data_IF_973435098389
#
_entry.id   IF_973435098389
#
_cell.length_a   1.000
_cell.length_b   1.000
_cell.length_c   1.000
_cell.angle_alpha   90.00
_cell.angle_beta   90.00
_cell.angle_gamma   90.00
#
_symmetry.space_group_name_H-M   'P 1'
#
loop_
_entity.id
_entity.type
_entity.pdbx_description
1 polymer ?
#
# COMPACT_ATOMS: atom_id res chain seq x y z
N UNK A 1 -8.10 6.07 -21.54
CA UNK A 1 -8.37 5.88 -19.87
C UNK A 1 -8.37 4.18 -19.70
N UNK A 2 -8.76 3.25 -20.39
CA UNK A 2 -9.18 2.08 -19.52
C UNK A 2 -7.41 1.12 -19.38
N UNK A 3 -6.44 1.73 -19.96
CA UNK A 3 -5.01 0.77 -19.86
C UNK A 3 -4.64 1.55 -18.25
N UNK A 4 -4.53 3.09 -18.38
CA UNK A 4 -4.43 3.51 -16.75
C UNK A 4 -4.56 2.71 -15.73
N UNK A 5 -5.90 2.21 -15.65
CA UNK A 5 -6.44 1.56 -14.51
C UNK A 5 -6.06 0.40 -14.36
N UNK A 6 -5.10 -0.51 -15.23
CA UNK A 6 -4.62 -1.82 -15.24
C UNK A 6 -3.88 -1.76 -14.15
N UNK A 7 -3.02 -0.88 -13.71
CA UNK A 7 -1.39 -1.64 -13.25
C UNK A 7 -2.25 -0.94 -11.74
N UNK A 8 -3.26 0.07 -11.41
CA UNK A 8 -3.82 0.10 -10.05
C UNK A 8 -4.41 -0.73 -9.23
N UNK A 9 -4.89 -1.68 -10.69
CA UNK A 9 -5.72 -3.19 -9.97
C UNK A 9 -4.51 -3.89 -9.53
N UNK A 10 -3.60 -3.93 -10.15
CA UNK A 10 -2.64 -5.03 -9.66
C UNK A 10 -1.87 -4.31 -8.13
N UNK A 11 -1.84 -2.88 -8.25
CA UNK A 11 -1.77 -2.41 -6.35
C UNK A 11 -2.81 -3.19 -5.74
N UNK A 12 -3.87 -2.68 -5.80
CA UNK A 12 -4.57 -4.10 -4.38
C UNK A 12 -4.31 -5.32 -5.06
N UNK A 13 -4.08 -6.06 -5.84
CA UNK A 13 -3.72 -7.15 -5.84
C UNK A 13 -2.17 -7.55 -4.94
N UNK A 14 -1.64 -6.53 -4.99
CA UNK A 14 -0.60 -6.96 -4.53
C UNK A 14 -0.04 -6.52 -2.28
N UNK A 15 -1.47 -6.42 -1.88
CA UNK A 15 -1.90 -6.45 -0.84
C UNK A 15 -1.90 -7.78 -0.52
N UNK A 16 -1.97 -8.64 -1.50
CA UNK A 16 -2.25 -10.31 -1.00
C UNK A 16 -0.64 -10.63 -0.53
N UNK A 17 0.44 -9.68 -1.19
CA UNK A 17 1.87 -10.22 0.02
C UNK A 17 1.72 -9.95 1.21
N UNK A 18 0.77 -8.95 1.70
CA UNK A 18 0.72 -8.96 3.17
C UNK A 18 0.79 -10.90 4.19
N UNK A 19 -0.17 -11.38 3.21
CA UNK A 19 -0.19 -12.78 3.30
C UNK A 19 0.53 -13.70 3.53
N UNK A 20 1.96 -13.34 3.46
CA UNK A 20 2.92 -14.06 3.47
C UNK A 20 3.98 -14.00 4.81
N UNK A 21 3.14 -12.78 5.14
CA UNK A 21 4.29 -12.53 6.74
C UNK A 21 2.80 -12.73 7.91
N UNK A 22 2.19 -14.20 7.75
CA UNK A 22 1.22 -14.13 8.98
C UNK A 22 1.38 -14.21 9.79
N UNK A 23 2.67 -14.04 10.54
CA UNK A 23 3.42 -14.57 11.98
C UNK A 23 3.46 -12.82 12.72
N UNK A 24 3.70 -11.81 11.41
CA UNK A 24 3.71 -10.64 12.24
C UNK A 24 3.30 -9.72 11.07
N UNK A 25 1.29 -9.21 11.70
CA UNK A 25 0.80 -8.26 10.83
C UNK A 25 1.47 -6.89 10.47
N UNK A 26 2.62 -6.61 11.30
CA UNK A 26 3.25 -5.13 10.67
C UNK A 26 3.77 -5.35 9.60
N UNK A 27 4.73 -6.55 9.82
CA UNK A 27 5.59 -6.51 8.43
C UNK A 27 4.87 -6.95 7.31
N UNK A 28 3.43 -7.97 7.10
CA UNK A 28 2.89 -7.65 6.12
C UNK A 28 1.83 -6.21 5.55
N UNK A 29 1.61 -5.52 6.92
CA UNK A 29 1.04 -4.02 6.73
C UNK A 29 1.75 -3.68 5.97
N UNK A 30 3.47 -3.40 6.22
CA UNK A 30 4.26 -2.48 5.70
C UNK A 30 4.75 -3.08 4.06
N UNK A 31 4.94 -4.61 3.99
CA UNK A 31 5.15 -5.43 3.15
C UNK A 31 3.78 -5.35 1.89
N UNK A 32 3.02 -5.16 1.86
CA UNK A 32 1.75 -5.16 1.39
C UNK A 32 1.56 -3.24 1.12
N UNK A 33 2.19 -2.44 1.62
CA UNK A 33 1.94 -1.24 1.89
C UNK A 33 3.11 -0.78 0.27
N UNK A 34 4.29 -1.23 0.63
CA UNK A 34 5.45 -1.20 -0.64
C UNK A 34 5.19 -1.77 -1.43
N UNK A 35 4.03 -3.43 -1.87
CA UNK A 35 3.77 -3.36 -2.77
C UNK A 35 3.04 -2.74 -3.73
N UNK A 36 1.88 -2.26 -3.18
CA UNK A 36 1.33 -1.63 -3.24
C UNK A 36 1.93 0.13 -4.17
N UNK A 37 2.94 0.81 -3.36
CA UNK A 37 3.52 1.45 -3.57
C UNK A 37 4.28 1.78 -5.21
N UNK A 38 4.76 0.46 -5.12
CA UNK A 38 5.34 0.29 -6.19
C UNK A 38 4.37 0.10 -7.24
N UNK A 39 3.67 -0.67 -7.34
CA UNK A 39 2.72 -0.41 -8.78
C UNK A 39 2.36 0.70 -9.03
N UNK A 40 1.62 1.68 -8.29
CA UNK A 40 1.24 3.00 -8.25
C UNK A 40 2.60 3.85 -8.45
N UNK A 41 3.96 3.96 -8.09
CA UNK A 41 5.05 4.81 -8.64
C UNK A 41 5.00 3.83 -10.17
N UNK A 42 5.12 3.30 -10.62
CA UNK A 42 5.21 2.34 -11.74
C UNK A 42 4.04 3.26 -13.05
N UNK A 43 2.74 2.68 -12.09
CA UNK A 43 1.66 3.72 -13.06
C UNK A 43 1.57 5.16 -13.69
N UNK A 44 2.19 5.68 -12.30
CA UNK A 44 2.56 7.17 -12.05
C UNK A 44 3.50 7.53 -13.37
N UNK A 45 4.56 6.73 -12.88
CA UNK A 45 5.92 7.73 -13.98
C UNK A 45 5.42 7.40 -15.64
N UNK A 46 4.89 5.91 -15.70
CA UNK A 46 4.24 6.06 -17.06
C UNK A 46 3.04 6.52 -18.08
N UNK A 47 2.55 7.00 -16.94
CA UNK A 47 0.95 7.18 -17.14
C UNK A 47 0.72 8.71 -16.74
N UNK A 48 1.04 9.42 -15.41
CA UNK A 48 0.73 10.26 -15.36
C UNK A 48 2.29 11.55 -15.12
N UNK A 49 3.22 10.78 -15.55
CA UNK A 49 4.71 11.73 -16.34
C UNK A 49 4.05 13.36 -16.85
N UNK A 50 3.16 13.17 -17.70
CA UNK A 50 2.63 14.29 -18.44
C UNK A 50 1.99 15.10 -17.36
N UNK A 51 1.55 15.08 -16.27
CA UNK A 51 1.12 16.14 -14.91
C UNK A 51 2.25 16.42 -14.40
N UNK A 52 3.43 16.03 -14.75
CA UNK A 52 4.30 16.72 -13.69
C UNK A 52 4.79 18.53 -14.13
N UNK A 53 4.89 19.53 -13.15
CA UNK A 53 5.17 20.48 -13.77
C UNK A 53 6.26 20.87 -14.73
N UNK A 54 6.17 21.97 -15.16
CA UNK A 54 7.44 22.18 -15.74
C UNK A 54 8.92 21.65 -15.27
N UNK A 55 9.87 21.49 -15.92
CA UNK A 55 11.09 21.27 -15.30
C UNK A 55 11.17 20.26 -14.53
N UNK A 56 10.56 19.54 -13.45
CA UNK A 56 10.32 18.74 -12.66
C UNK A 56 10.36 17.76 -13.24
N UNK A 57 11.17 16.47 -13.05
CA UNK A 57 11.97 15.06 -13.21
C UNK A 57 10.18 14.02 -13.42
N UNK A 58 9.84 13.60 -14.23
CA UNK A 58 8.54 12.70 -13.78
C UNK A 58 8.29 11.67 -13.09
N UNK A 59 9.97 10.94 -13.46
CA UNK A 59 10.64 10.25 -11.64
C UNK A 59 10.10 10.66 -10.45
N UNK A 60 10.79 11.49 -9.92
CA UNK A 60 10.15 12.69 -8.69
C UNK A 60 9.20 12.84 -8.48
N UNK A 61 8.71 13.15 -9.44
CA UNK A 61 7.10 13.73 -9.38
C UNK A 61 6.15 12.34 -8.94
N UNK A 62 6.12 11.35 -10.01
CA UNK A 62 5.38 9.72 -9.36
C UNK A 62 6.24 9.48 -8.14
N UNK A 63 7.22 9.59 -7.55
CA UNK A 63 7.60 9.05 -6.79
C UNK A 63 7.00 9.80 -5.17
N UNK A 64 6.95 11.33 -5.45
CA UNK A 64 6.64 12.39 -4.41
C UNK A 64 4.92 11.98 -4.00
N UNK A 65 4.27 12.31 -5.44
CA UNK A 65 3.26 12.36 -5.71
C UNK A 65 1.64 10.97 -4.87
N UNK A 66 2.81 9.67 -5.15
CA UNK A 66 2.43 8.48 -4.67
C UNK A 66 2.83 8.16 -3.44
N UNK A 67 4.06 8.88 -2.66
CA UNK A 67 4.29 8.87 -1.33
C UNK A 67 3.54 9.35 -0.33
N UNK A 68 2.74 10.94 -0.94
CA UNK A 68 1.68 11.04 -0.27
C UNK A 68 0.51 10.62 0.00
N UNK A 69 -0.08 9.98 -1.10
CA UNK A 69 -1.08 8.97 -1.33
C UNK A 69 -1.09 8.15 -0.24
N UNK A 70 0.00 7.03 -0.85
CA UNK A 70 0.06 5.63 0.37
C UNK A 70 0.66 6.04 1.71
N UNK A 71 1.51 6.78 1.85
CA UNK A 71 2.89 7.01 3.19
C UNK A 71 1.71 7.12 4.32
N UNK A 72 0.55 8.38 4.56
CA UNK A 72 -0.88 8.04 5.18
C UNK A 72 -1.11 7.22 5.58
N UNK A 73 -1.66 6.63 4.10
CA UNK A 73 -2.60 5.40 4.62
C UNK A 73 -1.82 3.94 5.13
N UNK A 74 -0.24 4.33 5.10
CA UNK A 74 0.51 2.81 5.74
C UNK A 74 0.06 3.25 7.31
N UNK A 75 0.49 4.84 7.99
CA UNK A 75 1.02 5.09 8.89
C UNK A 75 -0.37 4.73 9.48
N UNK A 76 -1.53 5.03 9.06
CA UNK A 76 -2.83 5.15 9.78
C UNK A 76 -3.06 3.50 9.66
N UNK A 77 -2.57 2.73 9.19
CA UNK A 77 -2.68 0.99 9.22
C UNK A 77 -2.26 0.48 10.27
N UNK A 78 -0.58 1.62 10.99
CA UNK A 78 0.20 0.68 11.39
C UNK A 78 -0.22 1.27 13.12
N UNK A 79 -0.93 2.67 12.71
CA UNK A 79 -1.70 3.22 13.97
C UNK A 79 -3.11 2.63 14.38
N UNK A 80 -3.51 2.56 13.64
CA UNK A 80 -4.83 1.37 13.77
C UNK A 80 -4.38 0.17 14.52
N UNK A 81 -3.29 -0.51 13.93
CA UNK A 81 -3.07 -1.78 14.47
C UNK A 81 -2.02 -1.69 15.78
N UNK A 82 -1.59 -0.76 16.16
CA UNK A 82 -1.21 -0.25 17.65
C UNK A 82 -2.21 -0.38 18.65
N UNK A 83 -3.25 -0.13 18.35
CA UNK A 83 -4.54 -0.45 19.24
C UNK A 83 -4.74 -1.28 19.88
N UNK A 84 -4.30 -0.97 21.21
CA UNK A 84 -4.20 -2.85 21.86
C UNK A 84 -5.87 -3.41 21.84
N UNK A 85 -6.85 -2.98 21.71
CA UNK A 85 -8.13 -3.59 21.19
C UNK A 85 -8.38 -4.00 20.16
N UNK A 86 -7.72 -3.21 19.20
CA UNK A 86 -7.24 -4.51 17.68
C UNK A 86 -7.18 -5.04 17.59
N UNK A 87 -5.79 -4.87 18.62
CA UNK A 87 -4.34 -6.55 18.13
C UNK A 87 -5.19 -7.59 18.68
N UNK A 88 -5.96 -7.47 20.48
CA UNK A 88 -6.34 -8.07 21.19
C UNK A 88 -7.96 -8.86 20.04
N UNK A 89 -8.33 -8.46 19.07
CA UNK A 89 -9.65 -8.39 18.49
C UNK A 89 -8.82 -9.75 17.56
N UNK A 90 -8.17 -9.07 16.36
CA UNK A 90 -7.06 -9.63 15.59
C UNK A 90 -6.71 -10.71 16.07
N UNK A 91 -5.82 -10.54 17.17
CA UNK A 91 -5.58 -12.34 17.86
C UNK A 91 -6.64 -13.24 18.00
N UNK A 92 -7.87 -13.09 18.50
CA UNK A 92 -9.11 -13.69 18.93
C UNK A 92 -9.37 -14.24 17.51
N UNK A 93 -9.69 -13.24 16.26
CA UNK A 93 -9.86 -13.80 15.13
C UNK A 93 -8.83 -14.82 14.90
N UNK A 94 -7.63 -14.43 14.84
CA UNK A 94 -6.72 -15.54 14.21
C UNK A 94 -6.51 -17.04 14.70
N UNK A 95 -6.82 -17.00 16.41
CA UNK A 95 -6.85 -18.31 16.77
C UNK A 95 -7.96 -19.50 16.66
N UNK A 96 -8.05 -20.36 15.92
CA UNK A 96 -9.02 -21.29 15.70
C UNK A 96 -10.23 -21.99 16.50
N UNK A 97 -9.30 -21.91 17.55
CA UNK A 97 -10.26 -22.48 19.10
C UNK A 97 -10.82 -21.62 19.36
N UNK A 98 -11.36 -20.39 19.08
CA UNK A 98 -12.98 -19.89 19.27
C UNK A 98 -13.51 -20.00 18.45
N UNK A 99 -13.60 -20.19 17.15
CA UNK A 99 -14.84 -21.36 16.10
C UNK A 99 -14.89 -22.11 16.58
#
# INVERSE_FOLDING_TARGET
MYEKNKLTRLAFGALGIAGFFKKSLPLGIIAGGVGRFIFHFISGFVFFASYAPKGMNPVYYSLVYNATVIGPELVICLVVYAIPQVRKAIKALSNPSVL
#
